data_IF_537709934344
#
_entry.id   IF_537709934344
#
_cell.length_a   1.000
_cell.length_b   1.000
_cell.length_c   1.000
_cell.angle_alpha   90.00
_cell.angle_beta   90.00
_cell.angle_gamma   90.00
#
_symmetry.space_group_name_H-M   'P 1'
#
loop_
_entity.id
_entity.type
_entity.pdbx_description
1 polymer ?
#
# COMPACT_ATOMS: atom_id res chain seq x y z
N UNK A 1 4.34 0.92 -35.77
CA UNK A 1 4.26 1.35 -34.59
C UNK A 1 3.15 0.31 -34.35
N UNK A 2 4.34 -1.45 -34.29
CA UNK A 2 3.43 -2.47 -33.41
C UNK A 2 2.60 -2.01 -32.12
N UNK A 3 1.17 -2.58 -32.43
CA UNK A 3 0.35 -2.27 -31.44
C UNK A 3 0.46 -3.37 -30.16
N UNK A 4 1.16 -3.25 -29.35
CA UNK A 4 1.55 -4.52 -28.21
C UNK A 4 0.26 -4.58 -27.72
N UNK A 5 -0.41 -5.92 -28.00
CA UNK A 5 -1.28 -6.70 -27.43
C UNK A 5 -1.10 -6.41 -25.82
N UNK A 6 -1.63 -5.52 -24.84
CA UNK A 6 -1.79 -5.53 -23.91
C UNK A 6 -1.94 -7.02 -23.32
N UNK A 7 -1.55 -7.54 -22.23
CA UNK A 7 -1.60 -9.29 -22.29
C UNK A 7 -2.97 -9.10 -21.26
N UNK A 8 -3.98 -10.10 -21.46
CA UNK A 8 -5.17 -9.75 -20.73
C UNK A 8 -4.72 -10.47 -19.04
N UNK A 9 -5.67 -9.44 -18.04
CA UNK A 9 -5.51 -9.13 -17.05
C UNK A 9 -5.38 -11.39 -16.47
N UNK A 10 -4.95 -11.30 -15.54
CA UNK A 10 -4.67 -13.03 -15.21
C UNK A 10 -5.79 -13.08 -14.43
N UNK A 11 -6.79 -12.28 -13.77
CA UNK A 11 -8.19 -12.90 -13.87
C UNK A 11 -9.09 -12.42 -15.15
N UNK A 12 -9.06 -12.57 -16.35
CA UNK A 12 -9.47 -12.04 -17.47
C UNK A 12 -10.96 -12.61 -17.97
N UNK A 13 -11.15 -14.09 -17.55
CA UNK A 13 -11.93 -14.70 -18.20
C UNK A 13 -13.45 -14.92 -17.03
N UNK A 14 -13.11 -14.47 -15.76
CA UNK A 14 -14.17 -14.10 -14.77
C UNK A 14 -14.32 -13.12 -14.61
N UNK A 15 -13.94 -12.05 -15.26
CA UNK A 15 -13.98 -10.67 -15.20
C UNK A 15 -14.95 -10.39 -16.74
N UNK A 16 -14.86 -11.35 -17.86
CA UNK A 16 -15.46 -11.20 -18.92
C UNK A 16 -16.74 -11.73 -18.16
N UNK A 17 -17.17 -12.67 -17.65
CA UNK A 17 -18.29 -13.35 -17.07
C UNK A 17 -18.90 -12.62 -16.00
N UNK A 18 -18.43 -11.85 -15.34
CA UNK A 18 -18.67 -10.68 -14.22
C UNK A 18 -19.51 -9.67 -15.71
N UNK A 19 -18.96 -9.16 -16.52
CA UNK A 19 -19.63 -7.78 -17.44
C UNK A 19 -20.41 -8.45 -18.16
N UNK A 20 -20.27 -9.42 -18.99
CA UNK A 20 -21.66 -10.43 -19.58
C UNK A 20 -22.73 -10.61 -18.92
N UNK A 21 -22.67 -11.45 -17.38
CA UNK A 21 -23.80 -11.42 -16.12
C UNK A 21 -24.48 -10.29 -16.15
N UNK A 22 -23.57 -8.56 -16.02
CA UNK A 22 -24.56 -7.13 -15.55
C UNK A 22 -24.92 -6.58 -17.30
N UNK A 23 -24.25 -7.08 -18.42
CA UNK A 23 -24.69 -6.80 -19.59
C UNK A 23 -25.58 -7.09 -20.78
N UNK A 24 -25.26 -8.73 -20.08
CA UNK A 24 -26.54 -9.72 -21.02
C UNK A 24 -25.52 -10.20 -22.62
N UNK A 25 -25.30 -11.31 -22.80
CA UNK A 25 -24.69 -12.12 -23.87
C UNK A 25 -24.65 -11.44 -25.09
N UNK A 26 -25.90 -10.66 -25.56
CA UNK A 26 -26.27 -9.92 -26.43
C UNK A 26 -25.51 -8.51 -26.73
N UNK A 27 -24.42 -8.00 -25.48
CA UNK A 27 -23.78 -6.48 -25.46
C UNK A 27 -22.71 -6.62 -26.22
N UNK A 28 -22.45 -5.30 -26.77
CA UNK A 28 -21.14 -5.11 -27.87
C UNK A 28 -20.30 -5.48 -27.42
N UNK A 29 -18.85 -5.78 -27.96
CA UNK A 29 -17.73 -6.29 -27.76
C UNK A 29 -16.75 -5.11 -27.64
N UNK A 30 -17.01 -4.21 -27.71
CA UNK A 30 -15.95 -2.91 -27.37
C UNK A 30 -17.12 -2.96 -25.75
N UNK A 31 -18.14 -2.41 -25.68
CA UNK A 31 -18.79 -1.93 -24.39
C UNK A 31 -18.41 -2.98 -23.37
N UNK A 32 -18.47 -4.52 -23.71
CA UNK A 32 -17.64 -5.68 -23.13
C UNK A 32 -16.52 -5.50 -22.73
N UNK A 33 -15.61 -4.80 -23.94
CA UNK A 33 -13.97 -4.67 -22.96
C UNK A 33 -13.89 -3.64 -22.28
N UNK A 34 -14.71 -2.77 -22.62
CA UNK A 34 -14.62 -1.43 -21.58
C UNK A 34 -14.99 -2.20 -20.13
N UNK A 35 -16.04 -2.59 -20.09
CA UNK A 35 -16.33 -2.92 -18.89
C UNK A 35 -15.47 -3.82 -18.09
N UNK A 36 -14.83 -4.66 -18.98
CA UNK A 36 -13.68 -5.63 -18.55
C UNK A 36 -12.27 -4.67 -18.23
N UNK A 37 -12.03 -3.83 -18.34
CA UNK A 37 -11.11 -2.97 -18.29
C UNK A 37 -11.29 -2.16 -17.49
N UNK A 38 -12.25 -1.04 -17.18
CA UNK A 38 -13.41 -0.81 -15.91
C UNK A 38 -12.87 -1.65 -14.56
N UNK A 39 -13.25 -2.83 -14.63
CA UNK A 39 -13.58 -3.84 -13.58
C UNK A 39 -11.77 -3.70 -13.56
N UNK A 40 -10.82 -4.16 -14.27
CA UNK A 40 -9.32 -4.47 -13.93
C UNK A 40 -8.60 -2.65 -13.66
N UNK A 41 -9.40 -1.76 -13.82
CA UNK A 41 -9.02 -0.73 -13.23
C UNK A 41 -9.37 -0.22 -12.31
N UNK A 42 -10.93 -0.17 -12.01
CA UNK A 42 -11.78 0.16 -10.77
C UNK A 42 -11.29 -0.83 -9.60
N UNK A 43 -11.26 -2.08 -9.76
CA UNK A 43 -11.21 -3.07 -8.92
C UNK A 43 -9.57 -2.85 -7.89
N UNK A 44 -8.32 -2.41 -8.77
CA UNK A 44 -7.42 -2.06 -8.19
C UNK A 44 -7.73 -1.45 -6.79
N UNK A 45 -7.99 -0.45 -6.85
CA UNK A 45 -8.21 0.64 -5.72
C UNK A 45 -8.73 0.09 -3.83
N UNK A 46 -9.85 -0.68 -4.42
CA UNK A 46 -10.76 -1.41 -3.31
C UNK A 46 -10.00 -2.59 -2.63
N UNK A 47 -9.55 -3.38 -3.92
CA UNK A 47 -8.49 -4.58 -3.76
C UNK A 47 -7.44 -4.22 -2.83
N UNK A 48 -6.74 -3.48 -3.41
CA UNK A 48 -5.30 -2.98 -2.61
C UNK A 48 -5.92 -2.52 -1.31
N UNK A 49 -6.71 -1.37 -1.25
CA UNK A 49 -7.10 -1.02 0.16
C UNK A 49 -7.49 -2.46 1.27
N UNK A 50 -8.00 -2.94 0.50
CA UNK A 50 -8.65 -4.36 1.39
C UNK A 50 -7.18 -4.71 2.11
N UNK A 51 -5.83 -5.25 0.92
CA UNK A 51 -5.39 -5.90 1.33
C UNK A 51 -4.52 -5.12 2.67
N UNK A 52 -4.00 -3.90 1.94
CA UNK A 52 -3.44 -2.66 3.38
C UNK A 52 -4.58 -2.89 4.39
N UNK A 53 -5.33 -2.50 4.50
CA UNK A 53 -6.13 -2.64 6.20
C UNK A 53 -5.50 -4.28 6.29
N UNK A 54 -5.90 -5.21 5.77
CA UNK A 54 -5.90 -6.69 6.55
C UNK A 54 -4.18 -7.02 6.73
N UNK A 55 -3.06 -6.15 6.06
CA UNK A 55 -1.62 -6.35 6.45
C UNK A 55 -1.04 -5.58 7.47
N UNK A 56 -1.90 -4.58 8.02
CA UNK A 56 -1.83 -3.41 8.81
C UNK A 56 -1.84 -3.86 10.35
N UNK A 57 -2.61 -5.05 10.58
CA UNK A 57 -2.95 -6.45 11.34
C UNK A 57 -3.73 -5.50 12.58
N UNK A 58 -4.85 -4.68 12.45
CA UNK A 58 -5.95 -4.62 13.52
C UNK A 58 -7.39 -4.59 12.05
N UNK A 59 -7.50 -5.23 11.20
CA UNK A 59 -8.92 -5.45 10.46
C UNK A 59 -9.05 -7.38 10.54
N UNK A 60 -10.30 -6.96 11.21
CA UNK A 60 -10.51 -8.14 11.81
C UNK A 60 -11.58 -9.10 10.82
N UNK A 61 -12.70 -8.10 9.41
CA UNK A 61 -13.07 -8.35 8.81
C UNK A 61 -13.15 -7.40 7.89
N UNK A 62 -13.39 -7.65 6.18
CA UNK A 62 -13.50 -6.30 5.57
C UNK A 62 -14.32 -7.65 4.39
N UNK A 63 -15.32 -6.54 3.62
CA UNK A 63 -16.32 -7.26 3.48
C UNK A 63 -16.87 -6.61 1.68
N UNK A 64 -16.77 -6.39 0.40
CA UNK A 64 -16.62 -6.20 0.01
C UNK A 64 -18.32 -6.05 -0.74
N UNK A 65 -18.80 -4.80 -0.44
CA UNK A 65 -20.58 -4.82 -0.85
C UNK A 65 -21.10 -4.86 -1.79
N UNK A 66 -21.92 -6.00 -2.31
CA UNK A 66 -22.50 -5.69 -3.81
C UNK A 66 -23.38 -4.92 -4.22
N UNK A 67 -23.19 -4.19 -5.34
CA UNK A 67 -23.77 -2.89 -5.74
C UNK A 67 -25.15 -3.70 -6.48
N UNK A 68 -25.74 -4.45 -6.28
CA UNK A 68 -26.95 -4.95 -6.86
C UNK A 68 -28.21 -4.96 -6.07
N UNK A 69 -29.07 -4.06 -6.27
CA UNK A 69 -30.40 -3.70 -5.77
C UNK A 69 -31.32 -3.87 -5.80
N UNK A 70 -32.15 -4.07 -5.32
CA UNK A 70 -33.90 -4.53 -5.64
C UNK A 70 -34.94 -4.05 -4.44
N UNK A 71 -35.39 -3.05 -5.17
CA UNK A 71 -36.11 -2.56 -6.52
C UNK A 71 -34.87 -1.75 -7.37
N UNK A 72 -35.18 -1.83 -8.68
CA UNK A 72 -34.07 -0.76 -9.12
C UNK A 72 -34.29 0.42 -8.37
N UNK A 73 -35.59 0.59 -8.90
CA UNK A 73 -35.77 2.67 -7.77
C UNK A 73 -35.12 2.74 -6.72
N UNK A 74 -34.62 1.80 -5.47
CA UNK A 74 -34.05 2.15 -4.26
C UNK A 74 -32.61 2.91 -4.92
N UNK A 75 -32.11 2.88 -6.01
CA UNK A 75 -30.66 3.35 -6.28
C UNK A 75 -31.02 4.82 -6.75
N UNK A 76 -32.42 5.40 -6.58
CA UNK A 76 -32.70 7.11 -6.58
C UNK A 76 -32.32 7.71 -4.80
N UNK A 77 -32.71 6.59 -3.94
CA UNK A 77 -32.27 7.34 -2.51
C UNK A 77 -31.24 6.54 -1.60
N UNK A 78 -30.88 5.31 -2.06
CA UNK A 78 -29.63 4.41 -1.81
C UNK A 78 -28.68 4.42 -2.34
N UNK A 79 -27.10 4.16 -2.02
CA UNK A 79 -26.00 4.02 -2.76
C UNK A 79 -25.27 3.36 -1.46
N UNK A 80 -25.30 1.90 -1.89
CA UNK A 80 -24.42 1.30 -1.37
C UNK A 80 -22.85 1.55 -1.54
N UNK A 81 -22.20 1.59 -0.17
CA UNK A 81 -20.61 1.76 -0.01
C UNK A 81 -20.01 0.46 -0.52
N UNK A 82 -18.68 0.53 -0.95
CA UNK A 82 -17.57 0.06 -1.26
C UNK A 82 -17.31 -1.32 -0.39
N UNK A 83 -17.29 -1.06 0.50
CA UNK A 83 -16.82 -2.16 1.70
C UNK A 83 -17.25 -2.08 3.21
N UNK A 84 -17.98 -2.87 3.93
CA UNK A 84 -17.94 -3.09 5.38
C UNK A 84 -16.61 -3.64 5.89
N UNK A 85 -16.31 -2.48 7.10
CA UNK A 85 -15.26 -3.17 7.44
C UNK A 85 -15.39 -3.09 9.20
N UNK A 86 -14.60 -4.23 9.94
CA UNK A 86 -14.92 -4.04 11.72
C UNK A 86 -13.23 -4.48 11.95
N UNK A 87 -12.66 -3.63 12.53
CA UNK A 87 -11.56 -3.43 13.11
C UNK A 87 -11.27 -3.81 14.76
N UNK A 88 -10.32 -4.62 15.44
CA UNK A 88 -9.95 -4.75 16.61
C UNK A 88 -9.96 -3.86 17.38
N UNK A 89 -9.95 -2.14 16.95
CA UNK A 89 -10.20 -1.59 17.83
C UNK A 89 -11.61 -1.08 18.28
N UNK A 90 -12.52 -1.16 17.28
CA UNK A 90 -13.64 -1.04 17.25
C UNK A 90 -14.01 -2.25 18.53
N UNK A 91 -13.93 -2.49 20.18
CA UNK A 91 -14.43 -3.66 20.84
C UNK A 91 -15.69 -3.61 20.96
N UNK A 92 -16.59 -2.34 21.18
CA UNK A 92 -18.08 -2.85 21.39
C UNK A 92 -18.99 -1.78 20.14
N UNK A 93 -18.55 -1.56 19.45
CA UNK A 93 -19.12 -0.36 18.25
C UNK A 93 -19.23 -0.84 16.58
N UNK A 94 -19.88 -0.69 16.16
CA UNK A 94 -20.77 -1.23 15.06
C UNK A 94 -19.63 -1.07 13.76
N UNK A 95 -19.31 -1.85 12.82
CA UNK A 95 -18.41 -1.74 11.83
C UNK A 95 -18.86 -1.22 10.97
N UNK A 96 -17.75 -0.08 10.58
CA UNK A 96 -18.02 0.55 9.41
C UNK A 96 -18.20 0.65 7.96
N UNK A 97 -18.96 1.66 7.29
CA UNK A 97 -18.93 1.24 5.89
C UNK A 97 -17.75 2.31 5.04
N UNK A 98 -17.42 1.68 4.24
CA UNK A 98 -16.21 2.51 3.41
C UNK A 98 -16.48 2.36 2.21
N UNK A 99 -16.79 3.95 1.39
CA UNK A 99 -16.68 4.80 0.18
C UNK A 99 -15.22 4.27 -0.18
N UNK A 100 -14.88 3.84 -1.47
CA UNK A 100 -13.22 3.85 -1.79
C UNK A 100 -13.42 4.85 -3.05
N UNK A 101 -12.11 5.40 -2.95
CA UNK A 101 -11.51 6.48 -4.14
C UNK A 101 -10.24 6.82 -4.42
N UNK A 102 -10.13 6.95 -5.39
CA UNK A 102 -8.55 6.94 -6.49
C UNK A 102 -8.82 8.65 -7.17
N UNK A 103 -8.15 9.05 -6.59
CA UNK A 103 -7.63 10.26 -7.34
C UNK A 103 -6.54 10.98 -6.86
N UNK A 104 -6.07 11.30 -7.98
CA UNK A 104 -4.40 12.34 -8.11
C UNK A 104 -4.50 13.76 -8.02
N UNK A 105 -5.71 14.38 -7.86
CA UNK A 105 -5.54 15.83 -7.41
C UNK A 105 -5.70 15.65 -6.08
N UNK A 106 -4.92 17.31 -6.06
CA UNK A 106 -5.01 17.31 -4.30
C UNK A 106 -6.26 17.22 -3.23
N UNK A 107 -7.65 17.01 -3.90
CA UNK A 107 -9.09 17.76 -3.67
C UNK A 107 -10.02 16.10 -3.92
N UNK A 108 -10.55 16.07 -3.20
CA UNK A 108 -12.05 15.11 -3.62
C UNK A 108 -12.98 15.82 -3.46
N UNK A 109 -13.89 15.45 -4.24
CA UNK A 109 -15.29 16.10 -4.93
C UNK A 109 -16.45 15.02 -4.94
N UNK A 110 -17.88 15.24 -4.29
CA UNK A 110 -19.05 14.98 -4.23
C UNK A 110 -19.80 14.91 -4.87
N UNK A 111 -20.87 14.88 -5.43
CA UNK A 111 -22.12 15.22 -5.97
C UNK A 111 -23.04 15.68 -4.54
N UNK A 112 -23.90 16.38 -4.39
CA UNK A 112 -24.48 16.16 -2.93
C UNK A 112 -25.58 15.05 -3.05
N UNK A 113 -26.26 14.98 -4.35
CA UNK A 113 -26.90 13.63 -4.49
C UNK A 113 -26.34 12.40 -3.98
N UNK A 114 -24.93 12.26 -4.73
CA UNK A 114 -24.46 10.63 -4.30
C UNK A 114 -24.09 10.72 -3.26
N UNK A 115 -23.08 11.61 -2.35
CA UNK A 115 -22.99 11.58 -0.59
C UNK A 115 -24.25 11.58 -0.12
N UNK A 116 -25.62 11.81 -0.40
CA UNK A 116 -26.89 11.92 0.35
C UNK A 116 -27.61 10.68 0.36
N UNK A 117 -27.11 9.67 -1.05
CA UNK A 117 -27.76 8.74 -1.22
C UNK A 117 -26.43 7.45 -0.47
N UNK A 118 -25.48 7.75 -0.16
CA UNK A 118 -24.45 7.05 0.51
C UNK A 118 -25.11 7.43 2.03
N UNK A 119 -25.29 8.11 2.52
CA UNK A 119 -25.74 8.73 3.62
C UNK A 119 -26.94 8.04 4.06
N UNK A 120 -27.63 8.11 3.40
CA UNK A 120 -28.64 7.13 3.66
C UNK A 120 -29.05 6.03 3.67
N UNK A 121 -28.01 5.44 3.02
CA UNK A 121 -27.79 3.90 3.25
C UNK A 121 -27.14 3.19 4.67
N UNK A 122 -26.33 4.03 4.82
CA UNK A 122 -25.63 4.00 6.04
C UNK A 122 -26.53 4.49 7.35
N UNK A 123 -27.08 5.56 7.20
CA UNK A 123 -28.21 5.99 8.52
C UNK A 123 -29.44 4.43 8.43
N UNK A 124 -29.82 3.87 7.21
CA UNK A 124 -30.53 3.29 7.35
C UNK A 124 -30.02 1.76 7.82
N UNK A 125 -28.86 1.20 7.68
CA UNK A 125 -28.24 -0.01 8.45
C UNK A 125 -26.96 0.88 10.03
N UNK A 126 -27.48 1.82 10.43
CA UNK A 126 -27.22 2.18 11.64
C UNK A 126 -25.38 2.37 11.47
N UNK A 127 -24.62 2.58 10.60
CA UNK A 127 -23.24 2.02 10.60
C UNK A 127 -22.33 3.74 10.33
N UNK A 128 -21.23 4.13 10.65
CA UNK A 128 -20.92 5.14 10.48
C UNK A 128 -20.58 4.90 8.99
N UNK A 129 -20.45 6.06 7.93
CA UNK A 129 -19.90 6.26 6.85
C UNK A 129 -18.49 6.85 6.69
N UNK A 130 -17.53 5.58 6.15
CA UNK A 130 -16.19 6.14 6.05
C UNK A 130 -15.58 6.77 4.36
N UNK A 131 -15.38 7.59 4.17
CA UNK A 131 -14.28 7.61 2.65
C UNK A 131 -12.78 7.50 3.28
N UNK A 132 -12.01 6.02 2.02
CA UNK A 132 -11.11 5.39 2.00
C UNK A 132 -10.35 6.56 0.76
N UNK A 133 -9.18 7.36 0.34
CA UNK A 133 -9.05 8.16 -0.51
C UNK A 133 -7.11 7.81 -1.08
N UNK A 134 -7.27 6.80 -1.74
CA UNK A 134 -5.98 6.76 -2.43
C UNK A 134 -5.21 7.96 -2.77
N UNK A 135 -4.51 8.91 -2.62
CA UNK A 135 -3.78 9.74 -3.44
C UNK A 135 -1.93 9.24 -3.61
N UNK A 136 -1.76 9.06 -4.90
CA UNK A 136 -0.82 8.41 -5.01
C UNK A 136 -0.36 7.37 -4.47
N UNK A 137 0.56 6.97 -3.39
CA UNK A 137 0.74 5.97 -2.88
C UNK A 137 0.01 6.01 -1.33
N UNK A 138 -0.34 7.01 -1.13
CA UNK A 138 -0.44 7.28 0.36
C UNK A 138 -2.38 7.34 0.36
N UNK A 139 -2.59 6.42 1.20
CA UNK A 139 -4.31 5.77 2.03
C UNK A 139 -4.35 6.74 2.94
N UNK A 140 -5.91 7.16 2.96
CA UNK A 140 -6.30 8.02 3.58
C UNK A 140 -7.55 7.76 4.28
N UNK A 141 -7.89 7.58 5.24
CA UNK A 141 -9.50 7.06 6.16
C UNK A 141 -9.93 7.94 6.32
N UNK A 142 -11.19 8.45 6.42
CA UNK A 142 -12.04 9.62 7.13
C UNK A 142 -13.37 9.72 7.26
N UNK A 143 -14.30 10.16 8.57
CA UNK A 143 -15.75 9.99 8.29
C UNK A 143 -16.16 11.09 7.19
N UNK A 144 -16.94 10.60 6.50
CA UNK A 144 -17.28 11.55 5.39
C UNK A 144 -18.23 13.01 5.82
N UNK A 145 -18.24 13.22 6.88
CA UNK A 145 -18.48 14.52 7.56
C UNK A 145 -17.45 15.70 7.58
N UNK A 146 -16.37 15.02 7.12
CA UNK A 146 -15.44 16.12 6.70
C UNK A 146 -15.90 16.49 5.85
N UNK A 147 -16.20 16.25 4.40
CA UNK A 147 -16.70 16.85 3.02
C UNK A 147 -17.55 18.07 3.20
N UNK A 148 -16.95 19.01 2.99
CA UNK A 148 -17.73 20.40 3.38
C UNK A 148 -18.18 20.44 1.96
N UNK A 149 -19.78 21.18 1.93
CA UNK A 149 -19.94 21.65 0.54
C UNK A 149 -19.41 23.53 0.29
N UNK A 150 -18.43 23.08 -0.95
CA UNK A 150 -17.93 24.44 -1.33
C UNK A 150 -18.84 25.53 -1.76
N UNK A 151 -19.22 24.76 -3.06
CA UNK A 151 -19.99 25.52 -3.75
C UNK A 151 -21.16 24.32 -4.09
N UNK A 152 -21.14 24.23 -5.51
CA UNK A 152 -22.12 23.04 -6.02
C UNK A 152 -22.28 21.49 -5.45
N UNK A 153 -20.62 21.10 -5.03
CA UNK A 153 -20.54 19.79 -4.63
C UNK A 153 -19.64 20.05 -3.25
N UNK A 154 -19.64 19.01 -2.25
CA UNK A 154 -18.97 18.28 -1.21
C UNK A 154 -17.57 18.24 -1.52
N UNK A 155 -16.78 19.01 -0.90
CA UNK A 155 -15.38 18.79 -1.32
C UNK A 155 -14.14 18.27 0.43
N UNK A 156 -13.14 18.04 -0.13
CA UNK A 156 -12.23 17.59 1.23
C UNK A 156 -10.62 17.70 0.46
N UNK A 157 -9.82 19.03 1.42
CA UNK A 157 -8.47 18.52 0.83
C UNK A 157 -7.89 17.68 1.20
N UNK A 158 -6.67 17.07 0.53
CA UNK A 158 -5.77 16.24 1.08
C UNK A 158 -5.13 16.43 2.17
N UNK A 159 -4.65 17.53 2.90
CA UNK A 159 -4.13 18.63 4.10
C UNK A 159 -5.64 17.83 5.21
N UNK A 160 -6.81 18.46 4.86
CA UNK A 160 -7.51 17.83 6.07
C UNK A 160 -7.82 16.31 6.01
N UNK A 161 -8.08 15.71 4.68
CA UNK A 161 -7.86 13.79 4.78
C UNK A 161 -6.97 13.50 5.41
N UNK A 162 -6.03 14.14 5.32
CA UNK A 162 -4.42 13.61 5.86
C UNK A 162 -4.46 13.92 7.88
N UNK A 163 -5.37 15.20 8.12
CA UNK A 163 -4.87 15.61 9.52
C UNK A 163 -5.97 14.74 10.25
N UNK A 164 -7.74 14.06 9.33
CA UNK A 164 -8.36 13.23 10.23
C UNK A 164 -8.40 12.10 9.67
N UNK A 165 -7.05 11.19 9.45
CA UNK A 165 -6.56 9.86 8.88
C UNK A 165 -6.48 9.28 9.89
N UNK A 166 -8.03 8.17 9.89
CA UNK A 166 -7.93 6.97 10.54
C UNK A 166 -7.32 5.86 10.84
N UNK A 167 -6.76 5.83 9.64
CA UNK A 167 -5.95 4.76 9.21
C UNK A 167 -5.44 3.75 10.33
N UNK A 168 -4.55 4.98 11.55
CA UNK A 168 -3.68 4.21 12.67
C UNK A 168 -4.85 4.29 13.78
N UNK A 169 -5.90 4.77 13.78
CA UNK A 169 -6.43 4.59 14.99
C UNK A 169 -7.50 3.01 15.16
N UNK A 170 -7.65 2.47 13.58
CA UNK A 170 -8.99 2.03 12.89
C UNK A 170 -7.88 0.35 12.46
N UNK A 171 -7.02 1.14 11.33
CA UNK A 171 -6.56 -0.21 10.45
C UNK A 171 -5.40 -0.58 10.98
N UNK A 172 -4.53 0.03 11.72
CA UNK A 172 -3.16 0.17 13.21
C UNK A 172 -1.61 0.63 12.25
N UNK A 173 -2.34 1.48 11.42
CA UNK A 173 -1.17 1.82 10.68
C UNK A 173 -0.63 3.41 11.33
N UNK A 174 1.07 2.87 11.02
CA UNK A 174 2.00 3.91 11.90
C UNK A 174 2.97 3.84 11.04
N UNK A 175 4.08 5.71 11.56
CA UNK A 175 4.68 5.91 10.33
C UNK A 175 5.76 5.43 11.63
N UNK A 176 6.55 5.01 10.88
CA UNK A 176 8.08 4.29 11.66
C UNK A 176 9.30 5.00 11.11
N UNK A 177 10.91 4.64 11.69
CA UNK A 177 11.65 5.26 11.30
C UNK A 177 12.49 4.08 11.49
N UNK A 178 13.58 3.30 10.27
CA UNK A 178 14.80 2.60 10.51
C UNK A 178 15.52 3.55 11.03
N UNK A 179 16.53 3.03 11.99
CA UNK A 179 17.32 3.95 12.89
C UNK A 179 18.61 4.26 11.69
N UNK A 180 19.32 5.32 12.29
CA UNK A 180 20.32 5.38 11.15
C UNK A 180 21.93 4.62 11.49
N UNK A 181 22.31 4.00 10.37
CA UNK A 181 23.41 3.18 10.23
C UNK A 181 22.74 1.79 10.05
N UNK A 182 21.56 1.53 10.75
CA UNK A 182 21.24 -0.11 10.28
C UNK A 182 20.85 -0.13 8.73
N UNK A 183 21.65 -1.42 8.44
CA UNK A 183 21.55 -1.64 7.25
C UNK A 183 22.03 -2.85 6.81
N UNK A 184 22.52 -3.29 5.48
CA UNK A 184 23.04 -3.85 4.85
C UNK A 184 24.47 -3.58 4.52
N UNK A 185 25.55 -5.12 4.67
CA UNK A 185 26.74 -4.61 4.07
C UNK A 185 27.23 -5.72 3.73
N UNK A 186 27.91 -5.47 2.50
CA UNK A 186 28.41 -6.82 1.44
C UNK A 186 29.67 -5.68 1.40
N UNK A 187 30.78 -6.99 1.76
CA UNK A 187 31.83 -7.09 0.98
C UNK A 187 32.56 -8.08 0.06
N UNK A 188 32.83 -7.04 -1.34
CA UNK A 188 33.27 -7.51 -2.30
C UNK A 188 34.64 -7.95 -2.63
N UNK A 189 35.67 -8.94 -2.56
CA UNK A 189 36.72 -9.19 -2.98
C UNK A 189 37.09 -9.33 -3.99
N UNK A 190 38.20 -8.77 -4.28
CA UNK A 190 38.72 -8.46 -6.10
C UNK A 190 39.92 -9.55 -6.59
N UNK A 191 38.98 -10.20 -7.00
CA UNK A 191 39.87 -11.43 -7.63
C UNK A 191 40.80 -11.29 -8.53
N UNK A 192 40.50 -10.49 -9.51
CA UNK A 192 41.29 -10.65 -10.75
C UNK A 192 40.84 -9.28 -11.21
N UNK A 193 41.47 -8.65 -11.86
CA UNK A 193 41.58 -7.52 -13.14
C UNK A 193 41.43 -7.97 -14.61
N UNK A 194 40.27 -7.81 -15.50
CA UNK A 194 40.16 -8.87 -16.56
C UNK A 194 40.35 -8.05 -17.53
N UNK A 195 40.50 -6.90 -17.62
CA UNK A 195 40.75 -5.69 -18.19
C UNK A 195 40.91 -4.12 -18.05
N UNK A 196 41.43 -3.34 -18.59
CA UNK A 196 41.88 -2.26 -18.13
C UNK A 196 42.34 -1.25 -19.48
N UNK A 197 41.51 -0.28 -19.75
CA UNK A 197 41.52 1.03 -20.76
C UNK A 197 42.08 2.44 -19.82
N UNK A 198 42.46 2.87 -20.14
CA UNK A 198 43.40 4.26 -20.09
C UNK A 198 42.58 5.25 -21.07
N UNK A 199 42.07 6.05 -20.83
CA UNK A 199 41.98 6.99 -21.90
C UNK A 199 42.16 8.54 -21.01
N UNK A 200 42.15 9.89 -21.90
CA UNK A 200 42.73 10.44 -21.44
C UNK A 200 41.88 11.72 -20.36
N UNK A 201 40.83 11.22 -20.22
CA UNK A 201 39.57 11.13 -19.19
C UNK A 201 38.86 10.56 -18.38
N UNK A 202 39.80 9.51 -18.14
CA UNK A 202 39.35 8.71 -17.13
C UNK A 202 39.28 6.93 -17.96
N UNK A 203 40.46 5.95 -17.04
CA UNK A 203 40.06 5.04 -17.53
C UNK A 203 38.79 3.91 -17.20
N UNK A 204 38.23 2.99 -17.45
CA UNK A 204 37.47 2.05 -17.36
C UNK A 204 38.50 0.41 -16.60
N UNK A 205 37.40 0.25 -15.68
CA UNK A 205 38.33 -1.54 -15.06
C UNK A 205 37.09 -2.33 -15.22
N UNK A 206 37.64 -3.34 -15.61
CA UNK A 206 36.30 -4.35 -15.28
C UNK A 206 37.19 -5.56 -14.62
N UNK A 207 36.45 -6.02 -13.28
CA UNK A 207 36.74 -6.94 -12.47
C UNK A 207 36.22 -7.73 -12.27
N UNK A 208 36.58 -9.16 -11.58
CA UNK A 208 36.40 -10.40 -11.83
C UNK A 208 36.00 -10.04 -10.00
N UNK A 209 35.33 -10.34 -9.78
CA UNK A 209 34.90 -10.09 -7.73
C UNK A 209 34.05 -11.14 -7.69
N UNK A 210 34.16 -11.51 -6.45
CA UNK A 210 33.06 -12.16 -5.15
C UNK A 210 32.85 -11.69 -4.17
N UNK A 211 31.49 -11.88 -3.58
CA UNK A 211 30.72 -11.68 -2.52
C UNK A 211 31.30 -12.54 -1.33
N UNK A 212 31.94 -12.19 -0.58
CA UNK A 212 32.85 -13.24 0.25
C UNK A 212 32.40 -12.93 1.60
N UNK A 213 31.62 -11.48 2.24
CA UNK A 213 30.85 -11.49 3.28
C UNK A 213 29.28 -10.47 2.89
N UNK A 214 28.72 -10.66 3.99
CA UNK A 214 26.84 -10.32 4.07
C UNK A 214 26.89 -10.10 5.30
N UNK A 215 26.87 -9.06 5.74
CA UNK A 215 26.17 -8.28 7.11
C UNK A 215 24.90 -7.83 6.75
N UNK A 216 24.44 -7.61 8.26
CA UNK A 216 23.40 -6.81 8.56
C UNK A 216 23.76 -5.88 9.51
N UNK A 217 23.68 -5.04 9.98
CA UNK A 217 23.60 -3.83 10.86
C UNK A 217 22.35 -3.00 11.64
N UNK A 218 22.71 -3.09 13.21
CA UNK A 218 21.11 -2.38 14.20
C UNK A 218 22.19 -0.58 13.80
N UNK A 219 21.25 0.21 14.36
CA UNK A 219 21.26 1.64 14.56
C UNK A 219 22.39 1.98 15.54
N UNK A 220 23.04 0.95 15.94
CA UNK A 220 24.00 1.01 17.17
C UNK A 220 25.47 0.52 16.47
N UNK A 221 25.30 0.34 15.70
CA UNK A 221 26.57 0.03 14.75
C UNK A 221 26.87 -1.08 14.83
N UNK A 222 26.23 -2.37 15.56
CA UNK A 222 26.77 -4.15 15.96
C UNK A 222 26.33 -4.18 14.72
N UNK A 223 27.01 -5.39 14.56
CA UNK A 223 26.74 -6.62 13.33
C UNK A 223 25.91 -7.52 13.70
N UNK A 224 25.02 -7.59 13.27
CA UNK A 224 23.96 -8.50 13.70
C UNK A 224 23.59 -9.84 12.80
N UNK A 225 24.11 -10.94 13.21
CA UNK A 225 23.58 -12.42 12.48
C UNK A 225 22.34 -13.16 12.86
N UNK A 226 21.24 -12.53 13.49
CA UNK A 226 20.04 -12.96 14.30
C UNK A 226 19.01 -12.34 14.08
N UNK A 227 18.74 -11.22 12.87
CA UNK A 227 18.26 -10.80 12.55
C UNK A 227 17.07 -11.72 12.02
N UNK A 228 15.43 -11.63 13.01
CA UNK A 228 14.56 -12.15 11.96
C UNK A 228 14.16 -11.65 10.31
N UNK A 229 13.75 -12.52 9.88
CA UNK A 229 13.70 -12.72 8.64
C UNK A 229 12.65 -11.28 8.08
N UNK A 230 11.71 -11.31 8.67
CA UNK A 230 10.66 -10.14 8.74
C UNK A 230 11.26 -8.68 9.19
N UNK A 231 12.51 -8.99 9.40
CA UNK A 231 13.19 -7.68 10.08
C UNK A 231 14.40 -6.84 8.73
N UNK A 232 14.58 -8.24 8.83
CA UNK A 232 15.39 -8.06 7.59
C UNK A 232 15.18 -7.39 6.11
N UNK A 233 13.59 -8.03 5.79
CA UNK A 233 12.58 -7.36 4.65
C UNK A 233 12.45 -6.00 5.19
N UNK A 234 12.06 -5.19 5.95
CA UNK A 234 12.11 -3.64 6.17
C UNK A 234 13.21 -3.20 5.79
N UNK A 235 14.41 -3.82 5.59
CA UNK A 235 15.28 -3.01 4.83
C UNK A 235 15.44 -2.73 3.38
N UNK A 236 14.54 -3.35 2.67
CA UNK A 236 14.06 -3.19 1.29
C UNK A 236 12.65 -1.98 1.29
N UNK A 237 11.86 -2.04 1.85
CA UNK A 237 10.87 -0.77 2.43
C UNK A 237 11.41 0.64 2.78
N UNK A 238 12.62 1.10 2.76
CA UNK A 238 13.67 2.04 2.83
C UNK A 238 14.52 2.57 1.75
N UNK A 239 14.24 4.00 1.72
CA UNK A 239 15.63 4.80 1.05
C UNK A 239 17.04 4.47 1.61
N UNK A 240 17.02 3.47 1.66
CA UNK A 240 18.97 3.49 1.83
C UNK A 240 20.13 4.07 1.53
N UNK A 241 20.96 4.73 2.22
CA UNK A 241 21.93 5.36 1.48
C UNK A 241 23.00 4.61 1.21
N UNK A 242 23.66 4.20 -0.44
CA UNK A 242 24.82 4.20 -0.83
C UNK A 242 26.31 4.58 -0.18
N UNK A 243 26.84 4.08 0.53
CA UNK A 243 28.36 4.18 0.84
C UNK A 243 28.99 3.37 0.30
N UNK A 244 30.42 3.75 -0.23
CA UNK A 244 31.24 2.43 -0.76
C UNK A 244 32.84 3.46 -0.54
N UNK A 245 33.56 2.39 -0.02
CA UNK A 245 34.98 2.39 0.53
C UNK A 245 35.84 1.09 -0.32
N UNK A 246 36.40 1.87 -0.92
CA UNK A 246 37.56 1.01 -2.35
C UNK A 246 39.28 0.89 -1.26
N UNK A 247 39.49 -0.52 -1.16
CA UNK A 247 40.73 -0.97 -1.24
C UNK A 247 41.80 -1.47 -2.40
N UNK A 248 42.92 -1.89 -2.33
CA UNK A 248 43.50 -2.85 -3.73
C UNK A 248 42.70 -4.05 -3.42
N UNK A 249 41.87 -4.51 -2.50
CA UNK A 249 41.71 -6.26 -1.97
C UNK A 249 40.30 -6.11 -2.05
N UNK A 250 39.32 -5.12 -1.78
CA UNK A 250 37.70 -5.19 -1.47
C UNK A 250 37.21 -3.89 -2.18
N UNK A 251 36.14 -4.05 -1.99
CA UNK A 251 35.15 -3.32 -1.79
C UNK A 251 34.27 -3.42 -1.02
N UNK A 252 33.48 -2.22 -0.16
CA UNK A 252 32.46 -2.46 0.59
C UNK A 252 31.89 -1.66 0.46
N UNK A 253 30.66 -2.48 0.10
CA UNK A 253 29.23 -1.64 -0.31
C UNK A 253 28.68 -1.77 1.39
N UNK A 254 27.81 -0.33 2.07
CA UNK A 254 26.95 -0.37 2.49
C UNK A 254 25.78 0.46 2.36
N UNK A 255 24.70 -0.08 2.43
CA UNK A 255 23.57 0.48 2.30
C UNK A 255 22.33 0.44 3.49
N UNK A 256 22.51 1.61 3.77
CA UNK A 256 22.16 1.59 5.70
C UNK A 256 21.02 2.63 5.28
N UNK A 257 20.23 3.06 6.17
CA UNK A 257 19.53 4.08 6.41
C UNK A 257 20.19 5.31 6.79
N UNK A 258 19.75 6.51 6.69
CA UNK A 258 20.22 7.97 6.61
C UNK A 258 19.56 8.41 8.24
N UNK A 259 20.08 9.59 8.58
CA UNK A 259 19.62 10.50 9.53
C UNK A 259 18.37 10.65 9.46
N UNK A 260 17.92 10.97 8.36
CA UNK A 260 16.60 12.10 8.30
C UNK A 260 15.24 11.01 7.52
N UNK A 261 14.37 11.11 7.84
CA UNK A 261 12.96 10.81 6.98
C UNK A 261 12.10 9.69 8.34
N UNK A 262 10.45 9.14 7.91
CA UNK A 262 9.98 8.11 7.94
C UNK A 262 8.94 8.17 6.89
N UNK A 263 8.03 6.88 7.55
CA UNK A 263 7.16 5.91 6.32
C UNK A 263 6.38 5.79 6.97
N UNK A 264 5.21 5.84 6.40
CA UNK A 264 4.46 4.90 6.74
C UNK A 264 4.17 3.42 6.33
N UNK A 265 3.35 3.05 7.49
CA UNK A 265 3.48 1.34 7.00
C UNK A 265 2.69 0.96 5.75
N UNK A 266 1.69 1.97 5.90
CA UNK A 266 0.55 1.72 4.59
C UNK A 266 1.14 1.56 3.35
N UNK A 267 2.51 2.10 3.25
CA UNK A 267 3.24 2.88 1.86
C UNK A 267 3.79 1.78 1.60
N UNK A 268 4.76 0.86 3.01
CA UNK A 268 5.82 0.04 2.45
C UNK A 268 5.61 -1.55 2.09
N UNK A 269 3.83 -1.62 2.14
CA UNK A 269 3.52 -2.77 1.23
C UNK A 269 3.89 -2.62 -0.34
N UNK A 270 3.88 -1.80 -0.40
CA UNK A 270 3.74 -1.91 -2.18
C UNK A 270 5.41 -2.11 -2.71
N UNK A 271 6.48 -1.68 -1.48
CA UNK A 271 8.15 -1.65 -2.21
C UNK A 271 8.14 -3.34 -1.78
N UNK A 272 7.78 -4.20 -0.82
CA UNK A 272 7.76 -5.14 -0.18
C UNK A 272 7.23 -6.14 -1.50
N UNK A 273 5.82 -6.06 -1.96
CA UNK A 273 5.20 -6.78 -3.23
C UNK A 273 6.33 -6.85 -4.53
N UNK A 274 6.77 -5.59 -4.91
CA UNK A 274 7.52 -5.65 -6.20
C UNK A 274 8.76 -5.41 -5.69
N UNK A 275 9.17 -5.94 -4.26
CA UNK A 275 10.45 -6.76 -4.63
C UNK A 275 10.65 -8.12 -4.09
N UNK A 276 9.28 -8.73 -3.79
CA UNK A 276 9.16 -10.12 -3.81
C UNK A 276 9.02 -10.58 -5.59
N UNK A 277 7.80 -10.03 -6.35
CA UNK A 277 7.89 -9.73 -7.68
C UNK A 277 8.14 -9.02 -8.46
N UNK A 278 9.28 -8.76 -8.89
CA UNK A 278 10.08 -7.39 -9.93
C UNK A 278 10.13 -7.54 -11.15
N UNK A 279 9.06 -9.04 -11.48
CA UNK A 279 8.90 -9.35 -13.08
C UNK A 279 7.30 -8.95 -12.90
N UNK A 280 6.37 -8.20 -12.35
CA UNK A 280 4.98 -8.16 -12.67
C UNK A 280 5.03 -6.59 -12.42
N UNK A 281 5.11 -5.70 -13.50
CA UNK A 281 5.06 -4.18 -13.72
C UNK A 281 3.80 -3.55 -12.30
N UNK A 282 3.25 -4.38 -11.70
CA UNK A 282 1.56 -4.13 -10.55
C UNK A 282 1.74 -5.24 -9.76
N UNK A 283 1.63 -5.39 -8.41
CA UNK A 283 1.20 -6.45 -7.88
C UNK A 283 -0.27 -6.54 -8.45
N UNK A 284 -1.25 -7.84 -8.04
CA UNK A 284 -1.91 -8.50 -8.39
C UNK A 284 -2.78 -8.83 -7.07
N UNK A 285 -3.53 -7.63 -6.69
CA UNK A 285 -4.18 -7.41 -5.44
C UNK A 285 -5.22 -8.41 -4.97
N UNK A 286 -6.27 -8.70 -5.98
CA UNK A 286 -7.15 -9.58 -5.82
C UNK A 286 -6.37 -11.12 -5.89
N UNK A 287 -5.67 -11.28 -6.52
CA UNK A 287 -4.17 -12.49 -5.88
C UNK A 287 -4.25 -12.61 -4.58
N UNK A 288 -3.66 -11.48 -4.24
CA UNK A 288 -3.38 -11.63 -3.07
C UNK A 288 -4.82 -11.36 -1.85
N UNK A 289 -5.64 -10.63 -1.78
CA UNK A 289 -6.73 -11.00 -1.03
C UNK A 289 -7.23 -12.63 -0.86
N UNK A 290 -6.89 -13.30 -1.85
CA UNK A 290 -6.83 -15.25 -1.32
C UNK A 290 -6.17 -15.89 -0.59
N UNK A 291 -4.77 -14.89 -0.49
CA UNK A 291 -3.51 -15.50 0.36
C UNK A 291 -3.73 -15.58 1.64
N UNK A 292 -3.54 -16.64 2.70
CA UNK A 292 -2.93 -16.40 4.15
C UNK A 292 -2.49 -15.13 4.53
N UNK A 293 -1.45 -15.19 3.54
CA UNK A 293 0.08 -14.18 3.85
C UNK A 293 -0.12 -13.20 2.81
N UNK A 294 -0.27 -11.75 2.96
CA UNK A 294 -0.17 -10.98 1.45
C UNK A 294 1.44 -11.26 1.17
N UNK A 295 2.20 -10.61 2.04
CA UNK A 295 3.55 -11.10 1.53
C UNK A 295 4.03 -12.11 2.11
N UNK A 296 5.47 -12.88 1.40
CA UNK A 296 6.20 -13.55 1.94
C UNK A 296 6.79 -14.05 3.43
N UNK A 297 6.89 -13.08 3.66
CA UNK A 297 7.98 -12.43 4.86
C UNK A 297 7.27 -11.89 5.58
N UNK A 298 6.40 -11.13 5.78
CA UNK A 298 5.45 -10.33 7.06
C UNK A 298 4.36 -10.41 7.15
N UNK A 299 3.87 -11.18 7.40
CA UNK A 299 2.57 -11.61 7.83
C UNK A 299 1.63 -10.58 8.68
N UNK A 300 2.36 -9.86 9.90
CA UNK A 300 2.15 -8.77 10.20
C UNK A 300 2.80 -7.83 10.56
N UNK A 301 2.73 -6.93 9.93
CA UNK A 301 3.65 -5.23 9.75
C UNK A 301 3.80 -5.12 11.54
N UNK A 302 3.07 -4.63 11.72
CA UNK A 302 3.06 -4.12 13.62
C UNK A 302 3.60 -5.48 14.24
N UNK A 303 3.93 -6.81 13.95
CA UNK A 303 4.34 -6.95 14.82
C UNK A 303 6.20 -7.16 14.54
N UNK A 304 6.26 -7.29 13.17
CA UNK A 304 7.14 -7.32 12.38
C UNK A 304 8.14 -6.38 13.24
N UNK A 305 7.45 -4.77 12.99
CA UNK A 305 7.82 -3.43 13.80
C UNK A 305 8.48 -3.38 15.15
N UNK A 306 7.43 -4.07 15.76
CA UNK A 306 7.61 -4.35 17.08
C UNK A 306 9.30 -5.20 17.28
N UNK A 307 9.27 -6.15 16.64
CA UNK A 307 10.40 -7.02 16.21
C UNK A 307 12.03 -6.62 16.17
N UNK A 308 11.35 -5.12 15.15
CA UNK A 308 12.70 -4.66 14.88
C UNK A 308 13.05 -3.78 15.78
N UNK A 309 11.94 -3.15 16.81
CA UNK A 309 11.80 -2.01 17.70
C UNK A 309 13.69 -2.56 18.38
N UNK A 310 12.70 -4.07 18.70
CA UNK A 310 13.94 -4.93 20.16
C UNK A 310 14.94 -5.08 19.52
N UNK A 311 14.94 -5.39 18.28
CA UNK A 311 16.42 -5.62 17.81
C UNK A 311 17.21 -4.66 16.96
N UNK A 312 16.66 -3.33 17.14
CA UNK A 312 17.33 -2.40 17.10
C UNK A 312 17.65 -1.23 15.85
N UNK A 313 16.78 -2.64 14.88
CA UNK A 313 16.81 -1.93 13.34
C UNK A 313 15.66 -0.22 13.11
N UNK A 314 14.82 -0.48 13.54
CA UNK A 314 13.62 0.53 13.45
C UNK A 314 13.90 1.57 14.89
N UNK A 315 14.24 2.72 15.12
CA UNK A 315 14.67 3.62 16.21
C UNK A 315 13.28 4.43 16.81
N UNK A 316 12.24 3.94 16.00
CA UNK A 316 10.77 4.93 16.11
C UNK A 316 9.87 4.57 15.46
N UNK A 317 8.53 4.44 16.09
CA UNK A 317 7.51 4.21 15.57
C UNK A 317 6.41 5.38 16.54
N UNK A 318 5.63 5.67 15.36
CA UNK A 318 4.82 6.93 15.60
C UNK A 318 3.17 6.90 15.70
N UNK A 319 2.72 6.95 16.55
CA UNK A 319 1.10 6.54 16.34
C UNK A 319 0.45 7.94 16.09
N UNK A 320 0.41 8.36 14.91
CA UNK A 320 -0.64 9.13 14.61
C UNK A 320 -2.11 8.69 14.97
N UNK A 321 -2.85 9.79 14.95
CA UNK A 321 -4.11 10.13 15.73
C UNK A 321 -4.91 11.15 14.81
N UNK A 322 -5.80 11.18 14.71
CA UNK A 322 -6.78 12.10 14.00
C UNK A 322 -6.85 13.31 14.76
N UNK A 323 -7.13 14.87 14.14
CA UNK A 323 -7.58 15.74 15.14
C UNK A 323 -8.44 15.53 15.58
N UNK A 324 -9.85 15.29 15.12
CA UNK A 324 -10.91 15.13 15.12
C UNK A 324 -11.50 13.56 15.40
N UNK A 325 -11.31 13.06 16.88
CA UNK A 325 -11.68 11.35 17.16
C UNK A 325 -13.30 11.17 16.99
N UNK A 326 -13.37 10.17 16.06
CA UNK A 326 -14.42 9.53 15.76
C UNK A 326 -15.38 9.02 17.50
N UNK A 327 -16.91 9.23 17.32
CA UNK A 327 -17.44 9.11 18.74
C UNK A 327 -17.72 7.59 18.33
N UNK A 328 -17.20 6.51 17.11
CA UNK A 328 -17.88 5.20 17.08
C UNK A 328 -16.21 4.16 17.34
N UNK A 329 -15.32 4.89 17.59
CA UNK A 329 -14.09 4.91 17.92
C UNK A 329 -14.27 4.11 19.63
#
# INVERSE_FOLDING_TARGET
MENKKKAMPADGARLIQDVLAELGWSADVAVVAEGVRRLDVGLPAEDEFSVVCAWLGKCQLLHKLNQQQVPVASRQEFQVPDLLAKFSTQTSKPPVLIEVKSKKEKFLSFRPDYLQRLQNYADLVDMPLLIAWKFHSLWMLFEARHMKKANKNFNITMETAMRENLLGSLAGDVAYKIGAGAGIHLRLRKDKLVEKEVADNGGTEQWMMTIDDVAFTDYEGNRREDLDGEVQSLFSTWDLEEQQEHNDSHIHLRFVAGNEGMQFAHTALVHLLNWESPQDDRPHWRGLLRKEQVTANVANFSAALESALRQKVVSHVFYVRPHAMPVFL
#
